data_IF_683224104884
#
_entry.id   IF_683224104884
#
_cell.length_a   1.000
_cell.length_b   1.000
_cell.length_c   1.000
_cell.angle_alpha   90.00
_cell.angle_beta   90.00
_cell.angle_gamma   90.00
#
_symmetry.space_group_name_H-M   'P 1'
#
loop_
_entity.id
_entity.type
_entity.pdbx_description
1 polymer ?
#
# COMPACT_ATOMS: atom_id res chain seq x y z
N UNK A 1 -10.86 -14.09 4.18
CA UNK A 1 -10.18 -12.35 4.71
C UNK A 1 -9.21 -12.74 5.90
N UNK A 2 -8.54 -10.97 6.43
CA UNK A 2 -8.31 -11.25 7.99
C UNK A 2 -9.53 -12.27 8.44
N UNK A 3 -8.55 -12.91 9.75
CA UNK A 3 -9.05 -14.00 10.19
C UNK A 3 -8.33 -13.71 11.70
N UNK A 4 -9.22 -13.41 12.88
CA UNK A 4 -8.18 -13.31 14.32
C UNK A 4 -8.22 -14.64 15.42
N UNK A 5 -8.22 -15.77 14.66
CA UNK A 5 -8.06 -16.84 14.98
C UNK A 5 -6.72 -17.22 14.68
N UNK A 6 -6.39 -16.77 13.39
CA UNK A 6 -5.06 -17.20 12.94
C UNK A 6 -3.91 -15.87 13.22
N UNK A 7 -3.43 -16.67 14.55
CA UNK A 7 -2.07 -15.54 14.86
C UNK A 7 -1.30 -15.09 13.50
N UNK A 8 -1.13 -15.65 12.42
CA UNK A 8 -0.03 -15.20 11.10
C UNK A 8 -0.48 -13.84 10.74
N UNK A 9 -2.23 -13.99 10.62
CA UNK A 9 -2.74 -13.18 9.95
C UNK A 9 -2.16 -11.02 10.76
N UNK A 10 -2.40 -11.51 12.39
CA UNK A 10 -1.96 -9.77 12.52
C UNK A 10 -0.38 -10.22 13.33
N UNK A 11 0.49 -11.05 13.06
CA UNK A 11 1.67 -11.09 12.29
C UNK A 11 2.26 -10.19 11.13
N UNK A 12 1.27 -10.78 10.41
CA UNK A 12 1.20 -9.37 9.27
C UNK A 12 1.37 -8.47 8.91
N UNK A 13 -0.28 -8.15 9.53
CA UNK A 13 -0.40 -6.40 9.58
C UNK A 13 0.58 -5.77 10.77
N UNK A 14 0.81 -6.51 11.57
CA UNK A 14 2.02 -5.96 12.89
C UNK A 14 3.89 -5.60 12.02
N UNK A 15 3.96 -6.80 10.92
CA UNK A 15 5.16 -6.72 10.29
C UNK A 15 4.95 -5.11 9.34
N UNK A 16 3.65 -5.06 8.60
CA UNK A 16 3.82 -3.53 7.62
C UNK A 16 3.49 -2.56 8.48
N UNK A 17 2.96 -2.57 9.72
CA UNK A 17 2.75 -1.74 10.43
C UNK A 17 4.45 -1.20 10.94
N UNK A 18 5.10 -1.90 11.82
CA UNK A 18 6.60 -2.30 12.09
C UNK A 18 7.88 -1.31 10.94
N UNK A 19 7.45 -2.25 9.41
CA UNK A 19 8.49 -1.49 8.62
C UNK A 19 8.17 -0.42 7.84
N UNK A 20 6.57 0.45 8.07
CA UNK A 20 6.66 1.30 7.49
C UNK A 20 6.61 2.96 8.47
N UNK A 21 6.63 2.02 9.77
CA UNK A 21 6.71 3.58 10.99
C UNK A 21 8.38 3.31 11.39
N UNK A 22 9.12 2.23 11.41
CA UNK A 22 10.01 1.82 12.32
C UNK A 22 9.56 1.87 13.34
N UNK A 23 8.88 1.73 14.02
CA UNK A 23 8.71 1.29 15.31
C UNK A 23 8.79 -0.24 15.64
N UNK A 24 9.63 -0.18 16.98
CA UNK A 24 10.07 -1.89 17.74
C UNK A 24 9.17 -2.04 18.07
N UNK A 25 8.02 -1.60 18.17
CA UNK A 25 6.52 -2.02 19.52
C UNK A 25 5.80 -2.72 18.51
N UNK A 26 5.08 -3.73 19.04
CA UNK A 26 3.51 -4.04 18.04
C UNK A 26 2.51 -3.27 18.16
N UNK A 27 1.65 -3.63 17.24
CA UNK A 27 0.36 -2.47 17.84
C UNK A 27 -0.78 -3.69 18.07
N UNK A 28 -1.98 -2.74 18.45
CA UNK A 28 -2.83 -3.97 18.82
C UNK A 28 -3.98 -4.19 17.55
N UNK A 29 -4.70 -5.07 17.44
CA UNK A 29 -5.78 -6.11 16.47
C UNK A 29 -6.30 -4.56 15.60
N UNK A 30 -6.83 -3.64 16.56
CA UNK A 30 -7.70 -2.12 16.68
C UNK A 30 -7.77 -1.26 16.51
N UNK A 31 -7.13 -0.25 16.13
CA UNK A 31 -7.13 0.97 16.40
C UNK A 31 -6.75 1.91 15.40
N UNK A 32 -6.99 3.67 15.99
CA UNK A 32 -6.25 4.72 15.62
C UNK A 32 -5.21 4.90 14.41
N UNK A 33 -4.56 3.69 14.60
CA UNK A 33 -2.74 3.59 14.24
C UNK A 33 -2.95 3.15 12.55
N UNK A 34 -4.29 2.35 12.69
CA UNK A 34 -4.13 1.95 11.37
C UNK A 34 -4.80 3.02 10.53
N UNK A 35 -5.71 3.97 10.24
CA UNK A 35 -6.01 5.31 10.10
C UNK A 35 -4.66 5.92 9.53
N UNK A 36 -3.36 6.10 10.86
CA UNK A 36 -2.49 6.60 10.20
C UNK A 36 -1.53 6.37 9.10
N UNK A 37 -2.01 4.84 8.84
CA UNK A 37 -1.21 4.10 7.77
C UNK A 37 -2.36 3.96 6.74
N UNK A 38 -3.55 5.12 7.02
CA UNK A 38 -4.29 5.51 5.36
C UNK A 38 -5.50 4.31 5.25
N UNK A 39 -5.27 3.12 6.40
CA UNK A 39 -7.05 2.69 6.26
C UNK A 39 -8.06 3.76 6.60
N UNK A 40 -9.28 3.05 5.83
CA UNK A 40 -10.54 4.22 6.53
C UNK A 40 -11.08 3.65 7.66
N UNK A 41 -10.40 3.10 8.53
CA UNK A 41 -10.82 3.09 10.13
C UNK A 41 -9.80 2.21 11.04
N UNK A 42 -10.37 1.86 12.38
CA UNK A 42 -9.51 1.13 13.14
C UNK A 42 -9.84 0.04 12.87
N UNK A 43 -10.18 -0.67 11.70
CA UNK A 43 -10.08 -2.20 11.19
C UNK A 43 -9.53 -2.51 9.85
N UNK A 44 -8.22 -2.80 9.70
CA UNK A 44 -7.93 -2.96 8.03
C UNK A 44 -8.55 -4.25 7.64
N UNK A 45 -9.30 -4.88 8.21
CA UNK A 45 -10.44 -5.69 7.76
C UNK A 45 -11.69 -5.50 6.41
N UNK A 46 -12.14 -3.97 6.87
CA UNK A 46 -13.15 -3.32 6.18
C UNK A 46 -12.51 -3.27 4.71
N UNK A 47 -11.33 -2.87 5.03
CA UNK A 47 -10.92 -2.57 3.59
C UNK A 47 -10.28 -3.54 2.61
N UNK A 48 -10.12 -4.68 3.65
CA UNK A 48 -9.36 -5.79 2.52
C UNK A 48 -10.47 -6.54 1.97
N UNK A 49 -12.18 -6.45 2.30
CA UNK A 49 -12.79 -6.92 2.35
C UNK A 49 -12.71 -7.28 0.22
N UNK A 50 -12.60 -6.76 -0.34
CA UNK A 50 -12.25 -6.83 -1.78
C UNK A 50 -10.88 -7.15 -2.44
N UNK A 51 -9.76 -7.01 -2.05
CA UNK A 51 -8.90 -8.06 -2.09
C UNK A 51 -8.36 -9.33 -1.67
N UNK A 52 -8.86 -9.20 -0.53
CA UNK A 52 -8.55 -10.66 0.26
C UNK A 52 -7.28 -10.53 0.72
N UNK A 53 -6.58 -11.61 0.98
CA UNK A 53 -5.41 -11.99 1.84
C UNK A 53 -4.55 -11.35 0.96
N UNK A 54 -4.77 -11.51 -0.69
CA UNK A 54 -3.15 -11.14 -1.38
C UNK A 54 -3.08 -9.45 -1.23
N UNK A 55 -4.14 -8.28 -1.30
CA UNK A 55 -4.22 -7.33 -0.84
C UNK A 55 -2.48 -7.15 0.31
N UNK A 56 -3.37 -7.69 1.48
CA UNK A 56 -1.66 -7.54 2.47
C UNK A 56 -0.94 -8.74 2.38
N UNK A 57 -0.81 -9.66 1.38
CA UNK A 57 0.47 -10.14 1.30
C UNK A 57 1.15 -9.43 0.05
N UNK A 58 0.47 -8.67 -0.94
CA UNK A 58 1.83 -7.23 -1.45
C UNK A 58 2.16 -6.34 -0.90
N UNK A 59 1.33 -5.92 -0.21
CA UNK A 59 1.59 -4.76 0.74
C UNK A 59 3.12 -5.44 1.93
N UNK A 60 2.83 -6.66 2.30
CA UNK A 60 4.10 -7.12 3.31
C UNK A 60 5.09 -7.36 2.27
N UNK A 61 4.77 -8.14 0.92
CA UNK A 61 5.91 -8.19 0.14
C UNK A 61 6.91 -6.93 -0.04
N UNK A 62 5.90 -5.70 -0.94
CA UNK A 62 6.51 -4.10 -0.58
C UNK A 62 7.06 -3.81 0.36
N UNK A 63 7.21 -4.33 1.80
CA UNK A 63 8.01 -3.63 2.59
C UNK A 63 8.99 -4.74 3.54
N UNK A 64 9.38 -5.97 2.86
CA UNK A 64 9.90 -6.61 3.26
C UNK A 64 10.76 -7.18 2.19
N UNK A 65 10.65 -6.59 0.80
CA UNK A 65 11.92 -6.41 -0.05
C UNK A 65 12.60 -5.15 -0.43
N UNK A 66 14.02 -5.74 -0.10
CA UNK A 66 14.87 -4.98 0.25
C UNK A 66 15.07 -3.60 -0.89
N UNK A 67 14.76 -3.92 -2.15
CA UNK A 67 14.38 -2.61 -3.64
C UNK A 67 13.79 -1.79 -3.25
N UNK A 68 12.35 -2.45 -2.88
CA UNK A 68 11.04 -1.77 -2.90
C UNK A 68 10.54 -1.33 -1.76
N UNK A 69 11.31 -1.36 -0.64
CA UNK A 69 11.44 -0.61 0.82
C UNK A 69 11.43 0.83 0.96
N UNK A 70 12.43 1.13 0.30
CA UNK A 70 12.87 2.45 0.48
C UNK A 70 11.56 3.22 -0.63
N UNK A 71 11.16 2.56 -1.46
CA UNK A 71 10.40 2.98 -2.20
C UNK A 71 9.13 3.42 -1.27
N UNK A 72 8.48 2.11 -0.92
CA UNK A 72 7.41 1.91 0.31
C UNK A 72 7.60 3.50 1.54
N UNK A 73 8.89 3.54 1.80
CA UNK A 73 8.90 4.41 2.92
C UNK A 73 8.70 5.87 2.46
N UNK A 74 9.51 6.29 1.16
CA UNK A 74 9.40 7.35 0.96
C UNK A 74 7.95 8.00 0.05
N UNK A 75 6.74 6.48 0.04
CA UNK A 75 5.60 6.94 -0.65
C UNK A 75 4.56 7.35 0.98
N UNK A 76 5.08 6.25 1.77
CA UNK A 76 4.43 6.57 3.63
C UNK A 76 4.94 7.56 4.10
N UNK A 77 6.42 8.68 3.68
CA UNK A 77 6.48 9.76 3.93
C UNK A 77 5.33 10.85 3.41
N UNK A 78 4.98 10.39 2.31
CA UNK A 78 3.68 11.70 1.72
C UNK A 78 2.55 11.56 2.72
N UNK A 79 2.34 10.28 3.39
CA UNK A 79 1.21 10.31 4.08
C UNK A 79 1.34 11.00 5.58
N UNK A 80 2.72 11.44 5.89
CA UNK A 80 3.39 11.93 7.14
C UNK A 80 3.78 13.19 6.96
N UNK A 81 3.48 14.76 7.10
CA UNK A 81 4.39 15.73 6.95
C UNK A 81 5.81 15.25 7.64
N UNK A 82 6.35 15.61 6.82
CA UNK A 82 8.28 16.00 7.25
C UNK A 82 8.20 17.55 7.85
N UNK A 83 8.30 17.60 8.73
CA UNK A 83 8.75 18.63 9.91
C UNK A 83 9.86 19.76 9.88
N UNK A 84 10.43 18.69 9.07
CA UNK A 84 12.30 18.73 8.73
C UNK A 84 12.55 19.47 7.38
N UNK A 85 11.49 19.85 6.37
CA UNK A 85 11.84 20.41 4.99
C UNK A 85 12.36 22.19 5.10
N UNK A 86 13.77 22.71 4.83
CA UNK A 86 13.65 24.05 5.09
C UNK A 86 12.45 24.89 4.54
N UNK A 87 11.95 25.80 5.09
CA UNK A 87 10.60 26.93 4.90
C UNK A 87 10.58 27.14 3.84
N UNK A 88 11.23 27.01 2.51
CA UNK A 88 11.19 28.02 1.46
C UNK A 88 10.22 27.24 0.33
N UNK A 89 9.68 26.05 0.31
CA UNK A 89 8.55 25.54 -0.23
C UNK A 89 7.25 25.29 0.43
N UNK A 90 6.21 25.72 -0.35
CA UNK A 90 5.10 25.10 0.30
C UNK A 90 4.33 24.24 -0.45
N UNK A 91 4.93 23.06 0.47
CA UNK A 91 4.65 22.06 0.37
C UNK A 91 3.22 21.97 0.69
N UNK A 92 2.22 21.90 -0.07
CA UNK A 92 0.85 21.21 -0.16
C UNK A 92 0.92 20.02 0.61
N UNK A 93 0.02 19.98 1.40
CA UNK A 93 -0.41 18.54 2.16
C UNK A 93 -0.95 17.72 1.30
N UNK A 94 0.06 16.36 1.44
CA UNK A 94 -0.56 15.11 0.11
C UNK A 94 -1.18 14.29 1.11
N UNK A 95 -1.44 14.14 2.39
CA UNK A 95 -2.18 13.14 2.88
C UNK A 95 -2.36 12.00 2.08
N UNK A 96 -1.39 11.38 1.86
CA UNK A 96 -1.04 9.82 0.75
C UNK A 96 -1.75 8.79 1.41
N UNK A 97 -2.71 8.47 1.34
CA UNK A 97 -3.56 6.96 2.28
C UNK A 97 -2.96 5.76 1.60
N UNK A 98 -1.39 5.74 2.25
CA UNK A 98 -0.84 4.66 1.46
C UNK A 98 -1.66 3.43 1.66
N UNK A 99 -2.45 2.87 2.95
CA UNK A 99 -3.15 1.34 2.50
C UNK A 99 -3.87 1.28 1.83
N UNK A 100 -4.89 2.29 1.90
CA UNK A 100 -5.98 2.40 0.85
C UNK A 100 -5.76 2.52 -0.78
N UNK A 101 -4.62 3.09 -1.40
CA UNK A 101 -4.04 3.18 -2.26
C UNK A 101 -3.07 1.81 -2.37
N UNK A 102 -2.82 1.01 -1.42
CA UNK A 102 -2.53 -0.27 -1.81
C UNK A 102 -3.23 -1.63 -2.18
N UNK A 103 -4.74 -1.22 -1.39
CA UNK A 103 -5.86 -2.18 -1.84
C UNK A 103 -6.40 -1.70 -3.30
N UNK A 104 -6.34 -0.69 -3.41
CA UNK A 104 -6.63 0.07 -4.82
C UNK A 104 -5.95 -0.81 -5.94
N UNK A 105 -4.66 -0.62 -5.76
CA UNK A 105 -3.73 -1.08 -6.61
C UNK A 105 -3.91 -2.92 -6.87
N UNK A 106 -3.68 -3.59 -5.68
CA UNK A 106 -4.12 -4.69 -5.81
C UNK A 106 -5.53 -4.63 -6.64
N UNK A 107 -6.43 -4.36 -6.56
CA UNK A 107 -7.55 -4.21 -7.57
C UNK A 107 -6.89 -4.21 -8.76
N UNK A 108 -6.21 -3.40 -9.38
CA UNK A 108 -6.14 -3.39 -10.48
C UNK A 108 -5.65 -4.03 -11.24
N UNK A 109 -4.19 -4.96 -10.13
CA UNK A 109 -3.39 -5.91 -10.73
C UNK A 109 -4.07 -7.40 -10.77
N UNK A 110 -5.06 -7.25 -10.01
CA UNK A 110 -6.10 -8.50 -9.89
C UNK A 110 -6.93 -8.52 -11.23
N UNK A 111 -7.60 -7.29 -11.31
CA UNK A 111 -8.22 -6.75 -12.82
C UNK A 111 -7.57 -7.25 -14.01
N UNK A 112 -6.17 -7.02 -14.30
CA UNK A 112 -5.66 -6.77 -15.57
C UNK A 112 -4.78 -8.47 -15.28
N UNK A 113 -5.05 -9.47 -14.26
CA UNK A 113 -4.77 -10.69 -14.77
C UNK A 113 -5.78 -11.27 -15.10
N UNK A 114 -7.02 -10.80 -14.44
CA UNK A 114 -8.49 -11.32 -15.29
C UNK A 114 -8.69 -11.05 -16.75
N UNK A 115 -8.08 -10.13 -16.74
CA UNK A 115 -8.59 -9.50 -18.56
C UNK A 115 -7.27 -10.11 -19.26
N UNK A 116 -5.97 -11.48 -18.39
CA UNK A 116 -5.21 -11.82 -19.53
C UNK A 116 -4.27 -11.21 -19.70
N UNK A 117 -4.15 -9.76 -18.96
CA UNK A 117 -3.28 -8.71 -19.51
C UNK A 117 -2.06 -8.91 -19.28
N UNK A 118 -1.47 -9.88 -18.21
CA UNK A 118 -0.59 -10.13 -17.72
C UNK A 118 0.12 -11.92 -18.04
N UNK A 119 -1.10 -12.96 -18.81
CA UNK A 119 -1.08 -13.93 -18.81
C UNK A 119 0.18 -14.47 -19.78
N UNK A 120 1.10 -13.56 -20.65
CA UNK A 120 1.50 -14.32 -21.43
C UNK A 120 3.09 -14.13 -20.83
N UNK A 121 3.52 -12.66 -19.96
CA UNK A 121 5.03 -12.65 -18.79
C UNK A 121 4.41 -13.53 -17.83
N UNK A 122 3.48 -13.83 -17.28
CA UNK A 122 3.33 -14.91 -16.18
C UNK A 122 3.80 -16.55 -16.51
N UNK A 123 3.34 -16.61 -17.90
CA UNK A 123 3.68 -17.69 -18.53
C UNK A 123 5.19 -17.80 -19.09
N UNK A 124 5.55 -16.97 -19.58
CA UNK A 124 6.78 -16.60 -19.86
C UNK A 124 8.38 -16.95 -18.56
N UNK A 125 7.38 -16.09 -17.32
CA UNK A 125 8.40 -16.25 -16.25
C UNK A 125 8.18 -17.49 -15.43
N UNK A 126 6.71 -18.06 -15.52
CA UNK A 126 6.41 -19.38 -15.28
C UNK A 126 6.41 -18.97 -13.40
N UNK A 127 5.48 -17.34 -13.24
CA UNK A 127 5.83 -16.83 -12.09
C UNK A 127 4.59 -16.13 -11.43
N UNK A 128 3.70 -16.41 -11.85
CA UNK A 128 2.23 -15.64 -11.28
C UNK A 128 2.74 -14.16 -10.35
N UNK A 129 3.18 -15.28 -9.28
CA UNK A 129 2.68 -14.06 -7.79
C UNK A 129 4.35 -13.18 -7.79
N UNK A 130 5.22 -13.23 -8.40
CA UNK A 130 6.14 -12.26 -8.99
C UNK A 130 5.85 -11.29 -9.74
N UNK A 131 4.92 -11.85 -11.16
CA UNK A 131 4.86 -11.10 -12.16
C UNK A 131 3.67 -9.90 -11.33
N UNK A 132 2.94 -10.30 -10.52
CA UNK A 132 1.72 -9.40 -9.82
C UNK A 132 2.50 -8.53 -8.58
N UNK A 133 3.45 -8.97 -8.00
CA UNK A 133 3.82 -8.03 -7.11
C UNK A 133 4.78 -7.12 -8.20
N UNK A 134 5.76 -7.35 -9.10
CA UNK A 134 6.48 -6.36 -10.10
C UNK A 134 5.36 -5.13 -10.28
N UNK A 135 4.17 -5.59 -11.08
CA UNK A 135 3.61 -5.11 -11.66
C UNK A 135 2.59 -4.02 -10.26
N UNK A 136 2.66 -4.68 -9.36
CA UNK A 136 2.10 -3.74 -7.90
C UNK A 136 3.19 -2.83 -7.23
N UNK A 137 4.08 -2.98 -7.45
CA UNK A 137 5.63 -2.26 -7.31
C UNK A 137 5.82 -0.92 -8.07
N UNK A 138 5.22 -1.50 -9.58
CA UNK A 138 5.43 -0.14 -10.01
C UNK A 138 4.15 0.61 -10.41
N UNK A 139 3.22 0.15 -9.99
CA UNK A 139 2.01 0.66 -9.67
C UNK A 139 2.18 1.58 -9.20
N UNK A 140 2.74 1.68 -7.69
CA UNK A 140 2.99 2.51 -6.83
C UNK A 140 4.06 3.54 -7.68
N UNK A 141 5.02 3.09 -8.24
CA UNK A 141 6.29 4.00 -8.63
C UNK A 141 5.46 4.98 -9.18
N UNK A 142 4.69 4.82 -10.36
CA UNK A 142 4.05 5.50 -11.32
C UNK A 142 2.79 6.65 -10.34
N UNK A 143 2.38 5.92 -9.26
CA UNK A 143 1.26 6.77 -8.51
C UNK A 143 2.21 7.71 -7.40
N UNK A 144 3.39 7.42 -7.65
CA UNK A 144 4.19 8.23 -6.46
C UNK A 144 4.67 9.46 -7.61
N UNK A 145 4.83 8.89 -8.66
CA UNK A 145 5.64 10.21 -9.41
C UNK A 145 4.36 10.81 -9.90
N UNK A 146 3.41 10.37 -10.65
CA UNK A 146 2.28 11.32 -10.62
C UNK A 146 1.61 12.15 -9.44
N UNK A 147 1.78 11.84 -8.37
CA UNK A 147 0.95 12.46 -6.94
C UNK A 147 1.93 13.44 -6.34
N UNK A 148 3.65 13.64 -6.92
CA UNK A 148 4.32 14.42 -6.65
C UNK A 148 4.79 15.32 -7.78
N UNK A 149 4.75 14.80 -8.79
CA UNK A 149 4.87 15.68 -10.11
C UNK A 149 3.56 16.70 -10.03
N UNK A 150 2.24 16.22 -9.61
CA UNK A 150 0.86 17.04 -10.43
C UNK A 150 0.19 17.82 -8.99
N UNK A 151 1.70 17.51 -7.93
CA UNK A 151 0.83 18.08 -6.37
C UNK A 151 -0.43 17.35 -6.15
N UNK A 152 -0.70 16.11 -6.19
CA UNK A 152 -1.95 15.77 -6.11
C UNK A 152 -2.28 15.71 -4.33
N UNK A 153 -3.58 16.14 -3.96
CA UNK A 153 -4.17 15.93 -2.66
C UNK A 153 -5.26 14.55 -2.34
N UNK A 154 -5.27 14.19 -1.26
CA UNK A 154 -6.42 13.53 -1.19
C UNK A 154 -7.66 13.28 -2.17
N UNK A 155 -8.49 14.90 -1.86
CA UNK A 155 -9.13 15.05 -3.20
C UNK A 155 -9.28 14.46 -4.32
N UNK A 156 -7.87 14.10 -4.50
CA UNK A 156 -7.70 13.53 -6.28
C UNK A 156 -7.71 12.54 -6.43
N UNK A 157 -7.80 11.47 -5.39
CA UNK A 157 -7.88 10.29 -5.20
C UNK A 157 -9.46 9.58 -5.89
N UNK A 158 -10.10 10.55 -5.56
CA UNK A 158 -11.92 10.44 -5.70
C UNK A 158 -12.08 9.21 -6.85
N UNK A 159 -11.20 9.06 -7.98
CA UNK A 159 -10.80 8.02 -9.22
C UNK A 159 -10.16 6.67 -9.08
N UNK A 160 -9.72 6.82 -7.87
CA UNK A 160 -9.14 5.40 -7.10
C UNK A 160 -9.78 5.10 -6.01
N UNK A 161 -10.96 5.66 -5.61
CA UNK A 161 -11.30 5.40 -3.92
C UNK A 161 -13.05 4.96 -4.47
N UNK A 162 -13.51 5.48 -6.11
CA UNK A 162 -14.26 5.03 -6.16
C UNK A 162 -14.52 3.93 -7.23
N UNK A 163 -14.33 2.38 -6.62
CA UNK A 163 -14.34 0.87 -6.33
C UNK A 163 -14.91 0.25 -5.76
#
# INVERSE_FOLDING_TARGET
>A
GLDDSEAVHMRILQTIYKKLTCSRLGCPRYGAHWEELGFQGADPGTDLRGTGMLGLMQMLHFVMDAQTLPLARQIFRLSHHETQAPAVTPILLQNFPFCIMSVNITRIVLQALREECLSRECNRRQQVIAVLNDVYAAAFLQLYRVWKSQHKTIADSGFLLKG
#
